data_IF_870894794447
#
_entry.id   IF_870894794447
#
_cell.length_a   1.000
_cell.length_b   1.000
_cell.length_c   1.000
_cell.angle_alpha   90.00
_cell.angle_beta   90.00
_cell.angle_gamma   90.00
#
_symmetry.space_group_name_H-M   'P 1'
#
loop_
_entity.id
_entity.type
_entity.pdbx_description
1 polymer ?
#
# COMPACT_ATOMS: atom_id res chain seq x y z
N UNK A 1 -24.43 -27.75 -10.39
CA UNK A 1 -23.80 -28.93 -9.94
C UNK A 1 -21.99 -28.49 -9.20
N UNK A 2 -22.02 -28.62 -8.00
CA UNK A 2 -20.47 -28.11 -7.32
C UNK A 2 -19.66 -29.17 -8.08
N UNK A 3 -18.86 -28.86 -8.70
CA UNK A 3 -17.50 -29.71 -9.02
C UNK A 3 -16.32 -30.22 -8.12
N UNK A 4 -16.24 -29.14 -6.82
CA UNK A 4 -15.96 -29.96 -5.89
C UNK A 4 -16.77 -30.94 -4.72
N UNK A 5 -17.60 -31.26 -5.44
CA UNK A 5 -18.17 -32.74 -4.80
C UNK A 5 -17.45 -34.33 -4.86
N UNK A 6 -16.87 -34.18 -6.04
CA UNK A 6 -16.30 -35.48 -6.79
C UNK A 6 -15.03 -35.70 -6.20
N UNK A 7 -14.41 -34.22 -5.48
CA UNK A 7 -12.68 -34.32 -5.54
C UNK A 7 -12.48 -34.68 -3.79
N UNK A 8 -11.18 -35.42 -4.03
CA UNK A 8 -10.48 -35.46 -2.29
C UNK A 8 -10.66 -34.25 -1.66
N UNK A 9 -10.51 -34.10 -0.72
CA UNK A 9 -9.97 -32.80 0.51
C UNK A 9 -8.97 -32.64 0.43
N UNK A 10 -8.06 -32.98 0.26
CA UNK A 10 -6.74 -32.77 -0.26
C UNK A 10 -6.37 -32.31 -0.93
N UNK A 11 -7.23 -32.03 -2.56
CA UNK A 11 -7.13 -31.57 -3.94
C UNK A 11 -7.88 -30.36 -3.70
N UNK A 12 -8.55 -30.69 -2.82
CA UNK A 12 -9.48 -28.98 -2.42
C UNK A 12 -8.61 -28.19 -1.89
N UNK A 13 -8.10 -28.44 -0.60
CA UNK A 13 -6.74 -27.68 -0.03
C UNK A 13 -5.72 -27.12 -0.84
N UNK A 14 -5.15 -27.77 -2.09
CA UNK A 14 -4.72 -27.42 -2.93
C UNK A 14 -4.93 -26.60 -3.54
N UNK A 15 -5.76 -26.59 -4.43
CA UNK A 15 -6.73 -25.17 -5.23
C UNK A 15 -6.66 -24.34 -4.33
N UNK A 16 -6.84 -24.41 -2.77
CA UNK A 16 -7.39 -23.30 -2.18
C UNK A 16 -5.88 -22.23 -1.97
N UNK A 17 -4.96 -22.93 -1.49
CA UNK A 17 -3.64 -22.64 -1.75
C UNK A 17 -3.05 -22.04 -2.51
N UNK A 18 -3.32 -23.03 -3.80
CA UNK A 18 -2.75 -22.30 -5.35
C UNK A 18 -4.09 -20.97 -6.12
N UNK A 19 -4.96 -20.74 -4.90
CA UNK A 19 -5.70 -19.55 -5.24
C UNK A 19 -4.90 -18.60 -4.80
N UNK A 20 -4.30 -17.79 -5.95
CA UNK A 20 -3.11 -16.65 -5.50
C UNK A 20 -4.38 -15.67 -4.80
N UNK A 21 -5.66 -15.14 -4.59
CA UNK A 21 -6.52 -14.21 -4.29
C UNK A 21 -7.50 -14.52 -3.48
N UNK A 22 -7.50 -13.98 -1.73
CA UNK A 22 -8.45 -13.93 -0.82
C UNK A 22 -9.66 -14.26 -1.38
N UNK A 23 -10.26 -13.28 -2.19
CA UNK A 23 -11.51 -12.55 -2.73
C UNK A 23 -12.15 -13.88 -3.59
N UNK A 24 -10.97 -14.73 -4.41
CA UNK A 24 -11.50 -16.10 -4.99
C UNK A 24 -11.98 -17.04 -3.83
N UNK A 25 -10.83 -17.54 -2.72
CA UNK A 25 -11.28 -18.17 -2.19
C UNK A 25 -12.47 -17.54 -0.75
N UNK A 26 -12.91 -16.47 -0.39
CA UNK A 26 -14.13 -15.92 -0.33
C UNK A 26 -15.72 -16.28 -0.68
N UNK A 27 -15.13 -16.28 -2.18
CA UNK A 27 -15.94 -16.83 -3.26
C UNK A 27 -16.53 -18.29 -3.27
N UNK A 28 -15.99 -18.87 -3.48
CA UNK A 28 -15.62 -20.43 -3.36
C UNK A 28 -16.51 -20.56 -1.92
N UNK A 29 -16.16 -20.26 -0.64
CA UNK A 29 -16.64 -20.71 0.49
C UNK A 29 -17.46 -20.33 0.28
N UNK A 30 -18.27 -19.29 -0.36
CA UNK A 30 -19.93 -19.02 -0.57
C UNK A 30 -20.32 -19.43 -0.78
N UNK A 31 -20.06 -20.42 -2.56
CA UNK A 31 -20.76 -20.99 -3.39
C UNK A 31 -20.57 -22.27 -3.48
N UNK A 32 -19.70 -23.08 -2.62
CA UNK A 32 -19.40 -24.65 -2.22
C UNK A 32 -19.90 -25.01 -1.26
N UNK A 33 -20.50 -25.74 -0.90
CA UNK A 33 -20.97 -26.22 0.61
C UNK A 33 -19.39 -26.90 0.75
N UNK A 34 -18.95 -28.17 0.01
CA UNK A 34 -17.80 -28.69 0.15
C UNK A 34 -16.66 -28.26 0.42
N UNK A 35 -16.35 -27.23 -0.38
CA UNK A 35 -15.17 -26.35 0.12
C UNK A 35 -15.17 -25.69 1.48
N UNK A 36 -16.41 -25.01 1.83
CA UNK A 36 -16.69 -24.73 3.08
C UNK A 36 -16.99 -25.50 4.06
N UNK A 37 -17.18 -27.39 4.30
CA UNK A 37 -17.20 -27.57 4.95
C UNK A 37 -15.35 -28.26 5.63
N UNK A 38 -14.91 -28.11 4.07
CA UNK A 38 -13.20 -28.66 4.41
C UNK A 38 -12.15 -27.59 5.07
N UNK A 39 -12.29 -25.81 4.85
CA UNK A 39 -12.16 -24.90 5.25
C UNK A 39 -12.24 -25.09 6.74
N UNK A 40 -13.47 -25.41 7.29
CA UNK A 40 -14.12 -25.13 8.79
C UNK A 40 -13.90 -26.12 9.56
N UNK A 41 -13.22 -27.25 8.57
CA UNK A 41 -12.49 -28.65 9.25
C UNK A 41 -11.23 -28.57 10.25
N UNK A 42 -10.56 -27.36 9.69
CA UNK A 42 -9.26 -27.11 10.18
C UNK A 42 -8.88 -24.88 9.55
N UNK A 43 -9.81 -24.54 10.55
CA UNK A 43 -9.67 -22.89 10.16
C UNK A 43 -8.93 -22.30 10.16
N UNK A 44 -8.47 -22.22 11.43
CA UNK A 44 -6.86 -21.68 11.47
C UNK A 44 -5.69 -21.97 11.09
N UNK A 45 -5.46 -22.99 10.76
CA UNK A 45 -3.90 -23.86 10.16
C UNK A 45 -4.25 -23.52 8.69
N UNK A 46 -5.31 -24.00 8.12
CA UNK A 46 -5.76 -23.29 6.60
C UNK A 46 -5.24 -22.04 6.40
N UNK A 47 -5.73 -20.76 7.26
CA UNK A 47 -5.60 -19.44 6.96
C UNK A 47 -3.87 -19.31 7.05
N UNK A 48 -4.02 -19.58 8.27
CA UNK A 48 -2.39 -19.10 7.97
C UNK A 48 -1.02 -19.56 6.97
N UNK A 49 -1.60 -21.43 5.92
CA UNK A 49 -0.96 -21.72 5.19
C UNK A 49 -1.36 -20.71 3.74
N UNK A 50 -2.72 -19.74 3.90
CA UNK A 50 -2.68 -18.71 2.75
C UNK A 50 -1.94 -17.91 2.92
N UNK A 51 -2.21 -17.33 4.24
CA UNK A 51 -1.54 -15.95 4.31
C UNK A 51 -0.10 -16.56 3.79
N UNK A 52 0.43 -17.33 4.64
CA UNK A 52 2.12 -17.82 3.68
C UNK A 52 2.35 -18.19 2.40
N UNK A 53 0.99 -18.37 1.35
CA UNK A 53 1.27 -18.61 0.35
C UNK A 53 1.02 -17.62 -0.63
N UNK A 54 0.52 -16.64 -0.12
CA UNK A 54 0.14 -15.36 -0.71
C UNK A 54 1.44 -14.55 -0.65
N UNK A 55 1.89 -14.19 -1.98
CA UNK A 55 3.45 -13.75 -2.09
C UNK A 55 3.38 -12.19 -1.75
N UNK A 56 2.30 -11.66 -1.24
CA UNK A 56 1.94 -10.42 -0.49
C UNK A 56 1.71 -10.67 0.64
N UNK A 57 0.58 -11.64 1.42
CA UNK A 57 0.43 -11.77 2.54
C UNK A 57 1.74 -12.20 3.37
N UNK A 58 2.48 -12.81 2.63
CA UNK A 58 3.42 -13.55 3.16
C UNK A 58 5.29 -12.56 3.53
N UNK A 59 4.75 -11.84 3.00
CA UNK A 59 6.18 -10.42 3.66
C UNK A 59 5.87 -10.04 4.97
N UNK A 60 7.13 -9.77 5.57
CA UNK A 60 7.74 -10.21 6.75
C UNK A 60 6.72 -8.66 7.36
N UNK A 61 6.98 -7.65 6.49
CA UNK A 61 6.68 -6.02 7.51
C UNK A 61 4.95 -6.58 7.14
N UNK A 62 4.06 -7.09 6.13
CA UNK A 62 2.65 -7.29 6.42
C UNK A 62 2.04 -8.17 6.69
N UNK A 63 2.62 -9.46 7.00
CA UNK A 63 2.79 -10.77 8.05
C UNK A 63 2.10 -10.11 9.61
N UNK A 64 3.39 -8.95 9.89
CA UNK A 64 3.58 -8.70 11.46
C UNK A 64 2.09 -7.40 11.91
N UNK A 65 1.87 -7.23 10.56
CA UNK A 65 0.52 -5.96 10.94
C UNK A 65 -0.51 -6.83 10.86
N UNK A 66 -1.11 -7.80 9.93
CA UNK A 66 -1.62 -9.04 9.87
C UNK A 66 -2.08 -9.80 11.22
N UNK A 67 -1.07 -10.34 12.29
CA UNK A 67 -1.29 -10.68 13.37
C UNK A 67 -1.28 -10.20 14.29
N UNK A 68 -1.29 -8.28 14.41
CA UNK A 68 -2.04 -7.37 15.14
C UNK A 68 -3.57 -7.30 15.22
N UNK A 69 -3.86 -7.14 13.76
CA UNK A 69 -5.35 -7.14 13.30
C UNK A 69 -5.95 -8.87 13.93
N UNK A 70 -5.62 -9.61 13.67
CA UNK A 70 -5.72 -11.18 14.26
C UNK A 70 -6.16 -11.05 15.46
N UNK A 71 -5.04 -10.31 16.64
CA UNK A 71 -5.18 -9.81 18.03
C UNK A 71 -6.21 -9.62 18.09
N UNK A 72 -6.70 -8.22 17.87
CA UNK A 72 -8.18 -7.36 17.84
C UNK A 72 -9.55 -8.23 17.50
N UNK A 73 -9.53 -9.26 16.76
CA UNK A 73 -10.51 -9.86 16.54
C UNK A 73 -10.58 -10.91 16.74
N UNK A 74 -9.82 -11.57 18.06
CA UNK A 74 -10.00 -12.99 18.68
C UNK A 74 -10.52 -12.53 19.83
N UNK A 75 -11.58 -12.72 20.06
CA UNK A 75 -12.63 -13.17 21.76
C UNK A 75 -12.10 -13.73 22.81
N UNK A 76 -11.17 -14.70 22.50
CA UNK A 76 -10.42 -15.12 23.97
C UNK A 76 -9.40 -13.80 23.99
N UNK A 77 -9.18 -12.98 23.42
CA UNK A 77 -8.23 -12.25 24.21
C UNK A 77 -9.18 -10.36 24.61
N UNK A 78 -8.78 -9.60 25.74
CA UNK A 78 -9.31 -8.95 26.48
C UNK A 78 -8.35 -8.12 26.98
N UNK A 79 -8.27 -6.47 26.19
CA UNK A 79 -7.06 -6.12 26.71
C UNK A 79 -7.70 -4.93 27.43
N UNK A 80 -7.58 -4.86 28.39
CA UNK A 80 -7.70 -3.63 29.18
C UNK A 80 -7.39 -2.01 29.20
N UNK A 81 -5.76 -2.31 28.47
CA UNK A 81 -5.60 -0.53 27.81
C UNK A 81 -4.06 -1.13 26.52
N UNK A 82 -3.92 -0.01 26.03
CA UNK A 82 -2.87 -0.12 25.05
C UNK A 82 -1.56 -0.68 25.40
N UNK A 83 -0.95 -1.11 26.58
CA UNK A 83 0.38 -1.01 27.26
C UNK A 83 0.22 -2.65 27.13
N UNK A 84 -1.14 -2.99 27.81
CA UNK A 84 -1.10 -4.72 27.92
C UNK A 84 -0.94 -5.25 26.28
N UNK A 85 -1.98 -4.84 25.25
CA UNK A 85 -2.24 -4.55 23.86
C UNK A 85 -0.53 -4.86 23.14
N UNK A 86 -0.16 -3.81 23.79
CA UNK A 86 1.77 -3.82 23.24
C UNK A 86 2.26 -5.01 23.89
N UNK A 87 2.47 -5.26 24.78
CA UNK A 87 3.00 -6.69 25.70
C UNK A 87 2.39 -7.83 24.79
N UNK A 88 1.40 -8.13 24.53
CA UNK A 88 1.29 -9.18 24.12
C UNK A 88 0.97 -9.20 22.36
N UNK A 89 1.29 -7.82 21.67
CA UNK A 89 1.81 -7.87 20.64
C UNK A 89 3.52 -7.60 20.29
N UNK A 90 4.75 -7.67 21.38
CA UNK A 90 5.75 -7.14 21.15
C UNK A 90 6.11 -9.00 20.80
N UNK A 91 5.90 -9.48 21.57
CA UNK A 91 6.61 -11.04 21.77
C UNK A 91 6.10 -11.77 20.47
N UNK A 92 5.21 -11.17 19.71
CA UNK A 92 4.97 -12.43 18.61
C UNK A 92 5.80 -12.74 17.34
N UNK A 93 7.17 -11.88 17.28
CA UNK A 93 8.18 -12.12 16.78
C UNK A 93 8.02 -13.70 16.06
N UNK A 94 7.94 -14.46 17.29
CA UNK A 94 8.37 -15.90 17.10
C UNK A 94 7.27 -16.50 16.67
N UNK A 95 5.71 -16.76 17.21
CA UNK A 95 4.58 -17.57 16.91
C UNK A 95 3.69 -17.25 16.50
N UNK A 96 3.26 -18.20 15.74
CA UNK A 96 2.08 -18.08 14.93
C UNK A 96 0.31 -18.25 15.55
N UNK A 97 0.10 -16.99 15.61
CA UNK A 97 -1.22 -17.39 16.56
C UNK A 97 -2.39 -18.68 15.88
N UNK A 98 -3.00 -19.29 16.19
CA UNK A 98 -3.38 -20.63 15.42
C UNK A 98 -5.07 -19.95 16.38
N UNK A 99 -5.89 -19.26 15.28
CA UNK A 99 -7.42 -19.36 15.77
C UNK A 99 -8.20 -20.48 15.64
N UNK A 100 -8.53 -20.96 16.54
CA UNK A 100 -9.24 -22.31 16.72
C UNK A 100 -11.05 -21.90 15.75
N UNK A 101 -11.50 -20.93 16.50
CA UNK A 101 -12.88 -20.53 15.99
C UNK A 101 -13.19 -20.36 14.85
N UNK A 102 -13.87 -20.58 14.01
CA UNK A 102 -14.47 -20.57 12.73
C UNK A 102 -14.51 -19.13 12.28
N UNK A 103 -15.33 -18.83 13.71
CA UNK A 103 -16.28 -16.95 13.04
C UNK A 103 -14.86 -15.79 13.45
N UNK A 104 -14.04 -16.46 13.74
CA UNK A 104 -12.62 -15.64 14.09
C UNK A 104 -11.85 -14.93 12.83
N UNK A 105 -12.14 -16.98 12.08
CA UNK A 105 -11.01 -17.16 10.38
C UNK A 105 -11.59 -16.57 9.22
N UNK A 106 -13.36 -16.54 9.91
CA UNK A 106 -14.33 -16.39 8.67
C UNK A 106 -14.25 -14.49 9.01
N UNK A 107 -13.95 -13.92 9.72
CA UNK A 107 -13.91 -12.27 9.51
C UNK A 107 -12.44 -12.31 9.66
N UNK A 108 -11.59 -12.83 9.62
CA UNK A 108 -10.29 -12.48 9.13
C UNK A 108 -9.93 -12.59 7.87
N UNK A 109 -10.97 -14.07 7.00
CA UNK A 109 -10.70 -13.95 5.52
C UNK A 109 -11.68 -12.90 4.82
N UNK A 110 -12.48 -12.48 5.21
CA UNK A 110 -13.61 -10.85 5.09
C UNK A 110 -12.65 -9.77 4.90
N UNK A 111 -11.48 -9.35 5.59
CA UNK A 111 -10.98 -8.42 6.21
C UNK A 111 -10.40 -8.54 4.77
N UNK A 112 -8.83 -9.79 4.68
CA UNK A 112 -8.39 -9.86 3.97
C UNK A 112 -8.54 -10.16 2.53
N UNK A 113 -9.90 -10.13 2.07
CA UNK A 113 -10.36 -9.98 1.01
C UNK A 113 -10.67 -8.58 0.70
N UNK A 114 -11.18 -7.98 1.58
CA UNK A 114 -11.48 -6.45 1.30
C UNK A 114 -10.33 -5.64 1.42
N UNK A 115 -9.16 -5.77 1.89
CA UNK A 115 -7.68 -4.81 1.75
C UNK A 115 -7.49 -5.62 0.45
N UNK A 116 -7.41 -6.52 0.02
CA UNK A 116 -7.31 -6.80 -2.03
C UNK A 116 -8.59 -6.11 -2.39
N UNK A 117 -9.73 -6.12 -2.38
CA UNK A 117 -10.21 -5.74 -3.01
C UNK A 117 -10.09 -3.71 -3.49
N UNK A 118 -9.48 -3.34 -1.69
CA UNK A 118 -9.45 -1.80 -2.05
C UNK A 118 -7.79 -1.67 -3.08
N UNK A 119 -6.99 -2.58 -2.32
CA UNK A 119 -5.37 -2.88 -3.06
C UNK A 119 -5.59 -2.19 -4.69
N UNK A 120 -6.78 -3.42 -5.40
CA UNK A 120 -6.65 -3.19 -6.53
C UNK A 120 -7.13 -2.05 -7.10
N UNK A 121 -8.48 -1.82 -6.24
CA UNK A 121 -9.24 -0.41 -6.74
C UNK A 121 -8.15 0.76 -6.45
N UNK A 122 -6.99 0.89 -5.56
CA UNK A 122 -6.63 2.12 -5.16
C UNK A 122 -5.59 1.97 -6.22
N UNK A 123 -4.50 0.93 -6.77
CA UNK A 123 -3.18 0.88 -7.52
C UNK A 123 -4.38 1.21 -9.03
N UNK A 124 -5.26 0.53 -9.93
CA UNK A 124 -6.05 0.60 -11.15
C UNK A 124 -6.59 2.11 -11.07
N UNK A 125 -6.67 3.04 -9.87
CA UNK A 125 -7.22 4.42 -10.07
C UNK A 125 -6.12 5.15 -10.19
N UNK A 126 -5.25 5.09 -9.44
CA UNK A 126 -3.63 5.67 -9.65
C UNK A 126 -3.28 5.63 -10.91
N UNK A 127 -3.15 4.52 -11.14
CA UNK A 127 -2.45 4.16 -12.42
C UNK A 127 -3.28 4.94 -13.69
N UNK A 128 -4.53 4.43 -13.86
CA UNK A 128 -5.30 5.19 -14.88
C UNK A 128 -5.39 6.82 -14.92
N UNK A 129 -5.16 7.47 -13.99
CA UNK A 129 -5.11 8.82 -13.54
C UNK A 129 -3.99 9.05 -14.39
N UNK A 130 -2.63 8.69 -13.62
CA UNK A 130 -1.22 8.38 -13.97
C UNK A 130 -1.28 8.18 -15.65
N UNK A 131 -1.49 7.45 -16.69
CA UNK A 131 -1.46 6.99 -17.74
C UNK A 131 -1.86 8.18 -18.17
N UNK A 132 -3.21 8.70 -18.09
CA UNK A 132 -3.73 10.14 -18.52
C UNK A 132 -2.93 10.73 -18.69
N UNK A 133 -2.58 11.69 -17.08
CA UNK A 133 -1.69 12.69 -17.35
C UNK A 133 -0.34 12.79 -17.94
N UNK A 134 0.24 11.82 -18.00
CA UNK A 134 2.00 11.57 -18.47
C UNK A 134 1.34 10.71 -19.76
N UNK A 135 0.23 10.64 -20.22
CA UNK A 135 -0.28 10.73 -22.34
C UNK A 135 -0.07 12.24 -22.78
N UNK A 136 -0.41 13.39 -21.65
CA UNK A 136 -0.96 14.46 -22.42
C UNK A 136 0.20 15.80 -22.51
N UNK A 137 1.64 15.28 -22.05
CA UNK A 137 3.11 15.45 -21.97
C UNK A 137 4.21 14.37 -22.47
N UNK A 138 4.95 14.92 -23.29
CA UNK A 138 6.21 14.32 -23.59
C UNK A 138 7.07 14.43 -22.89
N UNK A 139 8.37 13.53 -22.09
CA UNK A 139 9.52 13.77 -21.30
C UNK A 139 11.14 13.94 -22.00
N UNK A 140 11.10 14.83 -22.92
CA UNK A 140 12.90 14.49 -23.31
C UNK A 140 12.29 14.03 -24.98
N UNK A 141 13.16 12.98 -24.74
CA UNK A 141 12.86 11.95 -26.53
C UNK A 141 12.02 10.99 -25.85
N UNK A 142 11.09 10.82 -25.01
CA UNK A 142 9.93 10.02 -24.38
C UNK A 142 8.66 10.85 -24.89
N UNK A 143 8.31 9.84 -25.82
CA UNK A 143 7.17 10.24 -26.86
C UNK A 143 6.24 10.07 -26.49
N UNK A 144 4.38 10.78 -26.00
CA UNK A 144 3.65 10.47 -25.15
C UNK A 144 2.69 9.30 -25.02
N UNK A 145 3.17 8.35 -26.23
CA UNK A 145 2.42 7.09 -26.44
C UNK A 145 3.37 6.09 -25.47
N UNK A 146 4.92 6.27 -25.65
CA UNK A 146 6.11 5.76 -25.12
C UNK A 146 5.76 5.82 -23.29
N UNK A 147 5.38 6.97 -23.26
CA UNK A 147 5.14 7.45 -21.42
C UNK A 147 4.09 6.42 -21.10
N UNK A 148 3.05 6.62 -21.80
CA UNK A 148 1.54 6.39 -21.68
C UNK A 148 1.91 4.66 -21.56
N UNK A 149 2.27 3.67 -22.61
CA UNK A 149 2.94 2.10 -22.51
C UNK A 149 3.39 1.87 -21.23
N UNK A 150 4.71 2.61 -20.92
CA UNK A 150 5.15 2.37 -19.57
C UNK A 150 4.37 2.57 -18.59
N UNK A 151 3.76 3.58 -18.08
CA UNK A 151 2.64 3.89 -17.33
C UNK A 151 1.81 2.66 -16.78
N UNK A 152 1.56 2.03 -18.16
CA UNK A 152 0.51 1.45 -17.92
C UNK A 152 1.13 -0.26 -18.09
N UNK A 153 2.43 -0.88 -17.82
CA UNK A 153 2.97 -1.92 -17.74
C UNK A 153 2.03 -2.59 -16.17
N UNK A 154 2.47 -3.84 -15.96
CA UNK A 154 1.65 -4.56 -14.79
C UNK A 154 2.63 -3.92 -13.46
N UNK A 155 1.83 -3.93 -12.61
CA UNK A 155 1.89 -3.55 -11.24
C UNK A 155 3.73 -4.33 -10.61
N UNK A 156 4.61 -4.05 -10.30
CA UNK A 156 5.73 -4.83 -9.56
C UNK A 156 5.01 -5.17 -8.01
N UNK A 157 5.59 -5.84 -7.69
CA UNK A 157 5.63 -6.80 -6.30
C UNK A 157 5.18 -5.80 -5.35
N UNK A 158 6.49 -4.67 -5.50
CA UNK A 158 6.51 -3.52 -4.58
C UNK A 158 5.85 -2.50 -4.29
N UNK A 159 5.17 -2.22 -5.92
CA UNK A 159 4.02 -1.59 -5.79
C UNK A 159 3.10 -1.94 -4.83
N UNK A 160 2.48 -2.92 -5.45
CA UNK A 160 1.39 -3.78 -5.14
C UNK A 160 1.07 -3.99 -3.16
N UNK A 161 2.32 -4.32 -2.81
CA UNK A 161 2.96 -4.86 -1.67
C UNK A 161 3.02 -3.38 -0.57
N UNK A 162 3.72 -2.32 -1.39
CA UNK A 162 3.79 -1.60 -0.60
C UNK A 162 2.14 -0.57 0.18
N UNK A 163 1.09 -0.98 -1.31
CA UNK A 163 -0.57 -0.49 -0.89
C UNK A 163 -1.02 -1.09 -0.25
N UNK A 164 -0.57 -2.36 0.14
CA UNK A 164 -1.13 -3.69 1.19
C UNK A 164 -0.90 -3.48 2.72
N UNK A 165 0.76 -3.05 2.49
CA UNK A 165 1.06 -2.84 3.53
C UNK A 165 0.46 -1.45 4.78
N UNK A 166 -0.10 -0.38 3.60
CA UNK A 166 -0.39 0.54 3.97
C UNK A 166 -2.14 0.85 4.59
N UNK A 167 -3.08 -0.03 3.36
CA UNK A 167 -4.12 -0.98 4.03
C UNK A 167 -4.28 -1.61 5.28
N UNK A 168 -3.36 -2.05 5.57
CA UNK A 168 -3.02 -3.17 6.70
C UNK A 168 -2.67 -1.55 7.82
N UNK A 169 -2.23 -1.00 7.95
CA UNK A 169 -1.91 -0.15 8.86
C UNK A 169 -2.80 0.89 8.85
N UNK A 170 -3.97 1.17 8.00
CA UNK A 170 -5.43 1.88 8.00
C UNK A 170 -6.07 0.92 9.11
N UNK A 171 -6.15 -0.02 8.50
CA UNK A 171 -7.60 -1.03 9.14
C UNK A 171 -6.77 -1.54 10.26
N UNK A 172 -5.70 -1.74 11.11
CA UNK A 172 -4.75 -2.23 12.48
C UNK A 172 -5.24 -0.91 13.43
N UNK A 173 -4.83 0.33 12.69
CA UNK A 173 -5.11 1.63 13.59
C UNK A 173 -7.08 1.86 13.51
N UNK A 174 -7.34 1.65 12.86
CA UNK A 174 -8.72 1.79 13.05
C UNK A 174 -9.61 0.74 13.74
N UNK A 175 -9.48 -0.48 13.85
CA UNK A 175 -9.85 -1.46 14.82
C UNK A 175 -9.26 -1.34 16.00
N UNK A 176 -8.15 -0.67 16.50
CA UNK A 176 -7.53 -0.61 17.54
C UNK A 176 -8.23 0.81 18.22
N UNK A 177 -8.74 1.38 17.48
CA UNK A 177 -8.82 2.61 17.88
C UNK A 177 -10.64 2.45 18.51
N UNK A 178 -10.94 1.48 17.83
CA UNK A 178 -12.75 0.94 17.56
C UNK A 178 -12.44 0.48 18.94
N UNK A 179 -12.07 -0.56 18.97
CA UNK A 179 -11.88 -1.43 20.38
C UNK A 179 -11.54 -0.82 21.28
N UNK A 180 -10.00 0.03 21.65
CA UNK A 180 -10.23 1.22 22.68
C UNK A 180 -11.78 1.71 23.24
N UNK A 181 -12.19 2.40 21.89
CA UNK A 181 -13.62 2.91 22.37
C UNK A 181 -14.81 2.14 22.98
N UNK A 182 -14.60 1.09 22.14
CA UNK A 182 -15.85 0.08 22.87
C UNK A 182 -15.63 -0.35 24.34
N UNK A 183 -14.27 -0.75 24.55
CA UNK A 183 -13.75 -1.13 26.06
C UNK A 183 -14.07 0.26 27.44
N UNK A 184 -14.07 1.52 26.83
CA UNK A 184 -13.88 2.48 27.38
C UNK A 184 -12.08 2.25 28.20
N UNK A 185 -11.51 1.87 27.23
CA UNK A 185 -9.93 2.53 27.20
C UNK A 185 -9.88 3.80 28.06
N UNK A 186 -9.08 4.14 29.20
CA UNK A 186 -8.57 5.22 29.84
C UNK A 186 -8.29 6.18 28.24
N UNK A 187 -8.25 7.51 29.07
CA UNK A 187 -7.88 8.93 27.96
C UNK A 187 -6.26 8.73 27.61
N UNK A 188 -5.13 8.10 28.84
CA UNK A 188 -4.26 8.02 28.86
C UNK A 188 -3.69 7.11 27.43
N UNK A 189 -4.49 5.84 27.83
CA UNK A 189 -4.21 5.15 26.34
C UNK A 189 -4.70 5.21 24.64
N UNK A 190 -5.89 6.16 24.95
CA UNK A 190 -6.60 6.90 23.98
C UNK A 190 -4.92 7.66 23.40
N UNK A 191 -4.91 8.85 24.14
CA UNK A 191 -3.93 9.77 23.62
C UNK A 191 -2.51 8.45 23.08
N UNK A 192 -2.07 7.30 23.51
CA UNK A 192 -1.00 6.70 23.35
C UNK A 192 -1.44 6.41 22.12
N UNK A 193 -2.33 5.97 21.53
CA UNK A 193 -3.16 5.12 20.29
C UNK A 193 -2.53 6.16 19.34
N UNK A 194 -2.54 7.65 19.58
CA UNK A 194 -2.28 8.76 18.43
C UNK A 194 -0.91 8.58 18.37
N UNK A 195 0.05 8.11 18.87
CA UNK A 195 1.58 7.60 18.90
C UNK A 195 1.59 6.56 18.01
N UNK A 196 1.13 6.44 17.31
CA UNK A 196 0.88 4.77 16.63
C UNK A 196 1.75 4.65 15.58
N UNK A 197 2.18 5.83 15.40
CA UNK A 197 3.22 5.61 13.94
C UNK A 197 4.71 5.24 14.57
N UNK A 198 4.87 5.83 15.90
CA UNK A 198 5.81 5.86 16.53
C UNK A 198 6.33 4.22 16.85
N UNK A 199 4.92 3.58 17.47
CA UNK A 199 5.25 2.57 18.07
C UNK A 199 5.36 1.37 17.06
N UNK A 200 4.39 1.71 15.73
CA UNK A 200 4.82 0.63 14.37
C UNK A 200 5.87 0.80 13.31
N UNK A 201 7.10 1.51 14.22
CA UNK A 201 8.59 2.14 13.71
C UNK A 201 7.92 2.79 12.03
N UNK A 202 6.84 3.14 11.86
CA UNK A 202 6.52 4.08 10.33
C UNK A 202 7.60 5.53 10.35
N UNK A 203 8.53 5.52 10.49
CA UNK A 203 9.32 7.16 10.48
C UNK A 203 9.46 7.64 9.58
N UNK A 204 10.30 8.56 8.87
CA UNK A 204 10.38 9.70 8.25
C UNK A 204 9.50 9.77 7.26
N UNK A 205 9.50 9.97 6.15
CA UNK A 205 8.60 9.56 5.04
C UNK A 205 7.48 8.73 4.57
N UNK A 206 7.72 7.70 5.10
CA UNK A 206 6.49 6.42 4.89
C UNK A 206 5.08 6.84 5.69
N UNK A 207 4.65 7.77 6.32
CA UNK A 207 3.41 8.14 6.37
C UNK A 207 2.91 8.59 5.86
N UNK A 208 3.58 8.94 4.38
CA UNK A 208 2.96 9.96 3.12
C UNK A 208 2.33 8.56 2.46
N UNK A 209 3.05 7.90 2.36
CA UNK A 209 2.73 6.24 1.62
C UNK A 209 1.26 5.92 2.33
N UNK A 210 0.99 5.74 3.72
CA UNK A 210 0.02 5.64 4.38
C UNK A 210 -1.19 6.47 4.04
N UNK A 211 -0.99 8.07 3.94
CA UNK A 211 -1.91 9.24 3.73
C UNK A 211 -1.90 9.23 2.17
N UNK A 212 -1.30 8.76 1.07
CA UNK A 212 -1.64 8.88 -0.09
C UNK A 212 -2.68 7.78 -0.30
N UNK A 213 -2.51 6.74 0.31
CA UNK A 213 -3.74 5.76 0.28
C UNK A 213 -5.19 5.96 0.74
N UNK A 214 -4.88 6.68 1.77
CA UNK A 214 -5.96 7.14 2.22
C UNK A 214 -6.69 8.23 1.64
N UNK A 215 -5.85 9.15 0.98
CA UNK A 215 -6.94 10.17 0.30
C UNK A 215 -7.48 9.55 -1.03
N UNK A 216 -7.03 8.79 -1.70
CA UNK A 216 -7.52 7.64 -2.94
C UNK A 216 -8.46 6.95 -2.29
N UNK A 217 -8.35 6.72 -1.00
CA UNK A 217 -9.99 5.76 -0.76
C UNK A 217 -10.51 6.48 -0.15
N UNK A 218 -10.60 8.28 -0.52
CA UNK A 218 -11.49 8.88 -0.02
C UNK A 218 -12.02 9.38 -1.29
N UNK A 219 -11.44 9.49 -2.27
CA UNK A 219 -11.54 9.88 -3.37
C UNK A 219 -12.64 8.83 -3.83
N UNK A 220 -12.47 8.00 -3.52
CA UNK A 220 -13.28 6.14 -4.02
C UNK A 220 -14.62 6.20 -3.09
N UNK A 221 -14.74 7.15 -2.53
CA UNK A 221 -16.10 6.96 -1.46
C UNK A 221 -16.16 6.47 0.15
N UNK A 222 -15.17 6.26 0.60
CA UNK A 222 -14.60 6.42 2.00
C UNK A 222 -15.03 7.79 2.46
N UNK A 223 -14.72 7.51 4.12
CA UNK A 223 -14.88 8.58 4.49
C UNK A 223 -13.56 8.79 5.70
N UNK A 224 -12.12 9.21 5.50
CA UNK A 224 -11.28 9.07 5.98
C UNK A 224 -11.47 10.14 7.53
N UNK A 225 -11.57 9.99 8.57
CA UNK A 225 -11.17 11.26 10.05
C UNK A 225 -9.72 11.40 9.72
N UNK A 226 -9.21 12.75 9.39
CA UNK A 226 -8.27 13.06 9.30
C UNK A 226 -7.49 13.88 11.00
N UNK A 227 -6.58 13.61 11.29
CA UNK A 227 -6.42 14.14 12.31
C UNK A 227 -5.86 15.77 12.27
N UNK A 228 -6.07 16.52 13.38
CA UNK A 228 -5.45 17.72 12.48
C UNK A 228 -4.60 17.76 12.24
N UNK A 229 -4.76 18.70 11.34
CA UNK A 229 -3.17 18.71 10.74
C UNK A 229 -2.85 20.23 11.24
N UNK A 230 -1.39 20.38 11.58
CA UNK A 230 -0.63 21.38 11.76
C UNK A 230 -1.21 22.27 10.48
N UNK A 231 -1.79 23.86 10.61
CA UNK A 231 -1.77 25.52 9.74
C UNK A 231 -2.99 24.72 8.78
N UNK A 232 -4.00 23.82 9.61
CA UNK A 232 -5.40 23.58 8.65
C UNK A 232 -6.28 24.13 9.60
N UNK A 233 -7.18 25.13 9.09
CA UNK A 233 -8.54 25.53 9.95
C UNK A 233 -10.01 24.59 9.63
N UNK A 234 -9.63 23.89 8.44
CA UNK A 234 -10.87 22.88 8.35
C UNK A 234 -10.04 21.45 8.30
N UNK A 235 -11.69 20.65 8.41
CA UNK A 235 -11.18 19.27 8.30
C UNK A 235 -11.09 18.79 7.07
N UNK A 236 -10.08 17.88 6.79
CA UNK A 236 -9.79 17.21 5.37
C UNK A 236 -8.32 16.96 5.28
N UNK A 237 -8.19 16.11 4.14
CA UNK A 237 -6.33 16.10 3.61
C UNK A 237 -5.52 17.05 3.40
N UNK A 238 -4.29 16.95 4.09
CA UNK A 238 -3.63 17.74 4.36
C UNK A 238 -3.45 18.27 2.48
N UNK A 239 -3.36 19.63 2.43
CA UNK A 239 -2.31 20.18 1.50
C UNK A 239 -0.80 19.53 1.19
N UNK A 240 0.23 19.27 2.24
CA UNK A 240 1.22 19.56 2.76
C UNK A 240 1.48 17.78 2.67
N UNK A 241 2.71 17.38 2.35
CA UNK A 241 2.88 16.49 2.68
C UNK A 241 3.62 15.92 4.30
N UNK A 242 3.59 14.65 4.30
CA UNK A 242 3.26 14.31 5.73
C UNK A 242 4.45 14.60 6.30
N UNK A 243 5.93 14.60 5.94
CA UNK A 243 7.25 15.07 6.09
C UNK A 243 7.11 16.43 7.05
N UNK A 244 5.86 17.65 7.05
CA UNK A 244 5.79 18.54 7.27
C UNK A 244 4.47 18.50 8.85
N UNK A 245 4.36 17.67 9.03
CA UNK A 245 3.83 17.33 9.93
C UNK A 245 4.19 17.24 11.89
N UNK A 246 3.82 17.18 12.54
CA UNK A 246 4.53 17.02 13.99
C UNK A 246 4.75 15.23 13.62
N UNK A 247 5.47 14.95 15.09
CA UNK A 247 6.46 12.98 14.37
C UNK A 247 4.88 11.76 14.92
N UNK A 248 4.03 13.02 16.26
CA UNK A 248 3.18 12.06 16.60
C UNK A 248 1.69 11.94 15.81
N UNK A 249 1.97 12.39 14.69
CA UNK A 249 0.72 12.37 14.34
C UNK A 249 -0.16 11.54 13.47
N UNK A 250 -1.21 10.66 14.20
CA UNK A 250 -1.92 9.32 13.58
C UNK A 250 -2.14 9.40 12.19
N UNK A 251 -1.88 7.61 11.76
CA UNK A 251 -2.69 7.49 10.36
C UNK A 251 -4.64 8.58 10.50
N UNK A 252 -4.95 8.37 9.46
CA UNK A 252 -6.20 8.80 9.18
C UNK A 252 -7.28 7.80 9.71
N UNK A 253 -8.21 7.51 10.29
CA UNK A 253 -8.99 6.47 11.09
C UNK A 253 -10.51 6.53 10.13
N UNK A 254 -10.77 5.34 10.11
CA UNK A 254 -11.76 5.28 8.79
C UNK A 254 -12.87 3.90 9.92
N UNK A 255 -14.16 4.26 10.13
CA UNK A 255 -15.50 3.91 10.46
C UNK A 255 -15.71 2.64 9.99
N UNK A 256 -15.44 2.34 8.53
CA UNK A 256 -15.76 1.37 7.61
C UNK A 256 -14.59 1.27 6.60
N UNK A 257 -15.09 0.27 5.98
CA UNK A 257 -13.76 -0.30 4.27
C UNK A 257 -14.92 -0.64 3.43
N UNK A 258 -15.85 -0.51 3.62
CA UNK A 258 -16.88 -1.19 3.01
C UNK A 258 -17.23 0.09 1.76
N UNK A 259 -17.14 -0.43 0.74
CA UNK A 259 -17.15 0.07 -0.22
C UNK A 259 -18.78 -0.12 -1.19
N UNK A 260 -19.54 0.98 -1.52
CA UNK A 260 -20.71 0.79 -2.33
C UNK A 260 -21.03 0.13 -3.37
N UNK A 261 -20.01 -0.52 -4.29
CA UNK A 261 -19.78 -0.55 -5.54
C UNK A 261 -18.85 -1.34 -5.65
N UNK A 262 -18.49 -2.82 -5.43
CA UNK A 262 -16.88 -3.37 -5.94
C UNK A 262 -17.04 -4.06 -7.08
N UNK A 263 -17.51 -3.15 -8.15
CA UNK A 263 -17.02 -3.97 -9.72
C UNK A 263 -15.39 -3.48 -9.99
N UNK A 264 -14.95 -4.35 -9.42
CA UNK A 264 -13.02 -4.48 -9.79
C UNK A 264 -12.98 -5.72 -10.04
N UNK A 265 -12.13 -5.56 -11.52
CA UNK A 265 -11.08 -6.83 -11.98
C UNK A 265 -10.44 -6.75 -11.23
N UNK A 266 -9.87 -7.85 -10.40
CA UNK A 266 -9.32 -8.64 -9.36
C UNK A 266 -8.18 -9.37 -10.21
N UNK A 267 -6.87 -8.98 -10.04
CA UNK A 267 -5.72 -9.68 -10.90
C UNK A 267 -5.26 -10.73 -9.83
N UNK A 268 -4.44 -11.54 -10.45
CA UNK A 268 -3.47 -12.23 -9.39
C UNK A 268 -2.66 -11.63 -8.82
N UNK A 269 -1.88 -11.46 -7.66
CA UNK A 269 -0.88 -11.11 -7.05
C UNK A 269 0.74 -11.11 -7.80
N UNK A 270 1.19 -10.09 -8.11
CA UNK A 270 2.71 -10.49 -8.82
C UNK A 270 3.48 -11.64 -7.72
N UNK A 271 4.65 -12.21 -8.36
CA UNK A 271 5.14 -13.14 -7.90
C UNK A 271 6.45 -12.70 -7.26
N UNK A 272 6.66 -13.34 -5.60
CA UNK A 272 7.79 -12.43 -5.02
C UNK A 272 9.33 -12.24 -6.09
N UNK A 273 9.64 -11.14 -6.18
CA UNK A 273 10.39 -10.77 -6.70
C UNK A 273 11.91 -11.67 -6.54
N UNK A 274 12.82 -12.03 -7.67
CA UNK A 274 14.12 -12.96 -7.19
C UNK A 274 14.73 -12.11 -6.43
N UNK A 275 15.65 -12.80 -5.60
CA UNK A 275 16.95 -12.18 -5.22
C UNK A 275 17.92 -12.13 -5.86
N UNK A 276 18.42 -11.26 -6.90
CA UNK A 276 19.29 -11.11 -7.98
C UNK A 276 19.50 -9.61 -8.40
N UNK A 277 20.97 -9.31 -9.05
CA UNK A 277 21.69 -7.87 -9.26
C UNK A 277 20.65 -7.01 -9.65
N UNK A 278 19.96 -7.08 -10.23
CA UNK A 278 19.05 -6.53 -11.27
C UNK A 278 17.81 -6.00 -10.40
N UNK A 279 16.88 -7.00 -9.67
CA UNK A 279 16.03 -6.84 -8.14
C UNK A 279 16.55 -5.57 -7.50
N UNK A 280 17.67 -6.00 -7.35
CA UNK A 280 18.44 -5.03 -5.69
C UNK A 280 18.69 -4.03 -6.37
N UNK A 281 19.12 -3.78 -8.00
CA UNK A 281 19.66 -2.61 -7.79
C UNK A 281 18.38 -1.58 -8.39
N UNK A 282 17.36 -2.03 -9.24
CA UNK A 282 16.05 -1.41 -8.89
C UNK A 282 15.24 -1.10 -7.75
N UNK A 283 15.84 -1.71 -6.76
CA UNK A 283 14.95 -1.79 -5.72
C UNK A 283 13.88 -2.03 -5.92
N UNK A 284 13.87 -3.32 -6.54
CA UNK A 284 12.15 -4.28 -6.52
C UNK A 284 12.47 -5.56 -5.59
N UNK A 285 13.31 -5.63 -4.17
CA UNK A 285 13.39 -6.93 -3.08
C UNK A 285 11.90 -6.85 -2.33
N UNK A 286 12.03 -7.86 -1.68
CA UNK A 286 11.02 -7.70 -1.08
C UNK A 286 11.18 -6.87 0.68
N UNK A 287 12.49 -6.42 0.67
CA UNK A 287 12.94 -5.84 1.95
C UNK A 287 12.11 -3.99 1.56
N UNK A 288 12.02 -3.96 0.02
CA UNK A 288 11.30 -2.52 -0.20
C UNK A 288 9.81 -2.44 0.26
N UNK A 289 8.98 -3.57 0.99
CA UNK A 289 7.69 -3.47 1.21
C UNK A 289 7.83 -2.24 2.30
N UNK A 290 6.51 -1.15 2.28
CA UNK A 290 6.80 -0.08 2.98
C UNK A 290 7.99 0.67 3.49
N UNK A 291 8.89 0.61 2.70
CA UNK A 291 10.13 1.06 2.10
C UNK A 291 9.59 3.14 1.53
N UNK A 292 10.11 3.60 1.63
CA UNK A 292 10.32 5.32 1.19
C UNK A 292 10.82 5.03 -0.59
N UNK A 293 10.24 5.09 -1.03
CA UNK A 293 10.70 5.54 -2.88
C UNK A 293 11.59 6.21 -2.90
N UNK A 294 13.19 6.52 -3.41
CA UNK A 294 13.52 7.42 -3.74
C UNK A 294 13.37 8.37 -3.86
N UNK A 295 12.02 8.19 -4.90
CA UNK A 295 11.79 9.50 -5.77
C UNK A 295 11.11 10.62 -4.77
N UNK A 296 10.76 10.07 -3.71
CA UNK A 296 10.06 10.73 -2.78
C UNK A 296 10.83 11.74 -1.64
N UNK A 297 12.14 11.64 -1.53
CA UNK A 297 12.88 11.83 -1.11
C UNK A 297 13.42 13.15 -1.58
N UNK A 298 13.39 12.76 -2.93
CA UNK A 298 14.06 13.86 -4.21
C UNK A 298 12.66 15.04 -4.16
N UNK A 299 11.38 14.67 -4.19
CA UNK A 299 10.22 15.51 -4.17
C UNK A 299 10.47 16.54 -2.86
N UNK A 300 10.53 15.80 -1.74
CA UNK A 300 10.52 16.85 -0.22
C UNK A 300 11.40 18.03 -0.33
N UNK A 301 12.54 16.97 -0.91
CA UNK A 301 13.83 18.29 -0.99
C UNK A 301 13.62 19.49 -1.97
N UNK A 302 13.02 19.46 -3.21
CA UNK A 302 12.53 20.02 -4.12
C UNK A 302 11.35 21.10 -3.42
N UNK A 303 10.45 20.22 -3.45
CA UNK A 303 9.28 21.35 -2.30
C UNK A 303 9.47 22.04 -1.31
N UNK A 304 11.09 21.55 -0.62
CA UNK A 304 11.65 22.39 0.74
C UNK A 304 12.19 23.70 -0.07
N UNK A 305 12.43 23.61 -1.15
CA UNK A 305 13.83 24.65 -1.29
C UNK A 305 13.17 25.61 -2.00
N UNK A 306 12.06 25.05 -2.84
CA UNK A 306 10.57 26.24 -3.34
C UNK A 306 10.01 26.53 -2.36
N UNK A 307 9.53 26.42 -1.56
CA UNK A 307 9.16 26.87 -0.42
C UNK A 307 9.82 28.06 0.13
N UNK A 308 11.29 28.11 0.40
CA UNK A 308 11.73 28.98 0.97
C UNK A 308 12.62 29.75 -0.21
N UNK A 309 12.40 29.63 -1.19
CA UNK A 309 12.95 30.57 -2.58
C UNK A 309 11.98 31.45 -3.04
N UNK A 310 12.25 32.90 -2.41
CA UNK A 310 11.69 34.06 -3.17
C UNK A 310 10.65 34.80 -2.37
N UNK A 311 10.59 35.84 -2.80
CA UNK A 311 8.73 36.89 -2.15
C UNK A 311 7.58 36.61 -2.88
N UNK A 312 7.62 35.57 -4.04
CA UNK A 312 6.60 34.69 -4.33
C UNK A 312 6.73 33.50 -4.38
N UNK A 313 6.53 32.59 -3.27
CA UNK A 313 6.80 31.17 -3.26
C UNK A 313 5.50 30.24 -4.24
N UNK A 314 6.19 29.31 -5.13
CA UNK A 314 5.72 28.79 -5.74
C UNK A 314 4.93 27.90 -5.30
N UNK A 315 3.68 27.37 -4.57
CA UNK A 315 3.19 26.73 -3.96
C UNK A 315 2.41 25.11 -4.50
N UNK A 316 3.19 25.19 -5.74
CA UNK A 316 2.85 23.99 -6.84
C UNK A 316 3.21 22.65 -6.13
N UNK A 317 4.45 22.82 -6.00
CA UNK A 317 4.89 21.63 -5.31
C UNK A 317 4.66 21.29 -3.89
N UNK A 318 4.46 22.35 -3.25
CA UNK A 318 3.76 22.26 -2.07
C UNK A 318 2.32 21.88 -1.61
N UNK A 319 1.33 22.01 -3.17
CA UNK A 319 0.30 20.94 -2.94
C UNK A 319 0.52 19.66 -3.32
N UNK A 320 0.07 18.36 -2.58
CA UNK A 320 1.10 17.08 -2.41
C UNK A 320 -0.17 16.41 -3.14
N UNK A 321 -1.33 17.08 -3.02
CA UNK A 321 -3.08 16.35 -3.53
C UNK A 321 -2.54 15.61 -4.98
N UNK A 322 -2.44 16.06 -5.52
CA UNK A 322 -2.34 15.71 -6.97
C UNK A 322 -1.35 14.71 -6.87
N UNK A 323 -0.49 14.96 -6.57
CA UNK A 323 0.51 13.99 -6.70
C UNK A 323 0.15 12.63 -6.10
N UNK A 324 -0.48 12.18 -4.89
CA UNK A 324 -1.30 11.27 -4.07
C UNK A 324 -1.95 10.60 -4.96
N UNK A 325 -3.09 11.42 -6.05
CA UNK A 325 -3.79 10.72 -6.65
C UNK A 325 -3.36 9.83 -7.98
N UNK A 326 -1.87 10.54 -8.57
CA UNK A 326 -1.18 9.88 -9.13
C UNK A 326 -0.34 8.74 -8.55
N UNK A 327 -0.37 8.54 -7.57
CA UNK A 327 0.91 7.20 -6.94
C UNK A 327 2.17 7.37 -7.26
N UNK A 328 2.70 8.80 -7.93
CA UNK A 328 3.77 8.45 -8.32
C UNK A 328 5.12 8.97 -6.81
N UNK A 329 4.65 8.84 -5.92
CA UNK A 329 5.11 8.97 -4.46
C UNK A 329 5.22 6.81 -4.00
N UNK A 330 4.51 6.23 -4.59
CA UNK A 330 4.61 4.78 -4.40
C UNK A 330 4.79 3.93 -5.33
N UNK A 331 4.98 4.64 -6.56
CA UNK A 331 5.46 3.47 -7.86
C UNK A 331 6.86 3.56 -7.67
N UNK A 332 7.47 2.03 -8.05
CA UNK A 332 8.77 1.69 -8.38
C UNK A 332 9.81 2.75 -9.36
N UNK A 333 10.69 2.78 -8.68
CA UNK A 333 11.70 3.61 -9.80
C UNK A 333 12.12 3.16 -11.05
N UNK A 334 11.97 1.88 -11.45
CA UNK A 334 11.87 1.54 -12.68
C UNK A 334 10.78 2.11 -13.54
N UNK A 335 9.52 2.48 -12.97
CA UNK A 335 7.89 2.79 -13.37
C UNK A 335 8.27 4.51 -13.67
N UNK A 336 8.90 4.93 -12.82
CA UNK A 336 9.47 6.51 -12.40
C UNK A 336 10.27 6.53 -13.44
N UNK A 337 11.60 6.01 -13.96
CA UNK A 337 12.52 5.94 -14.72
C UNK A 337 12.17 5.86 -15.83
N UNK A 338 11.85 4.73 -16.41
CA UNK A 338 11.00 4.40 -17.66
C UNK A 338 9.80 5.62 -18.49
N UNK A 339 9.12 6.14 -17.57
CA UNK A 339 8.12 7.02 -17.52
C UNK A 339 9.24 8.86 -17.58
N UNK A 340 9.81 8.44 -17.64
CA UNK A 340 11.37 9.90 -17.82
C UNK A 340 10.80 10.69 -16.37
N UNK A 341 10.07 10.64 -15.39
CA UNK A 341 9.83 11.13 -13.91
C UNK A 341 11.14 10.71 -12.65
N UNK A 342 11.89 9.63 -13.11
CA UNK A 342 13.49 9.89 -12.70
C UNK A 342 14.61 9.37 -13.02
N UNK A 343 15.47 10.06 -12.61
CA UNK A 343 16.69 9.75 -13.14
C UNK A 343 17.53 8.68 -12.46
N UNK A 344 17.80 7.27 -13.02
CA UNK A 344 19.10 6.48 -12.22
C UNK A 344 20.10 7.27 -12.78
N UNK A 345 21.23 6.87 -11.88
CA UNK A 345 22.44 7.15 -10.96
C UNK A 345 23.33 6.92 -12.12
N UNK A 346 24.47 7.87 -12.53
CA UNK A 346 24.66 7.25 -13.93
C UNK A 346 26.24 7.26 -13.76
N UNK A 347 26.62 6.39 -12.38
CA UNK A 347 27.72 6.35 -11.66
C UNK A 347 28.32 4.73 -11.43
N UNK A 348 26.82 4.02 -11.56
CA UNK A 348 26.82 2.63 -11.62
C UNK A 348 27.40 1.87 -13.30
N UNK A 349 27.39 0.90 -13.17
CA UNK A 349 27.43 -0.01 -14.36
C UNK A 349 25.76 0.28 -14.81
N UNK A 350 26.14 -0.08 -16.72
CA UNK A 350 24.59 -0.23 -17.37
C UNK A 350 23.95 -1.27 -16.97
N UNK A 351 22.84 -0.58 -15.82
CA UNK A 351 22.24 -2.01 -15.18
C UNK A 351 20.79 -2.30 -16.14
N UNK A 352 20.68 -3.79 -16.28
CA UNK A 352 19.93 -4.25 -17.50
C UNK A 352 18.38 -3.85 -16.82
N UNK A 353 17.41 -3.34 -17.86
CA UNK A 353 15.98 -3.34 -17.78
C UNK A 353 15.17 -4.72 -16.58
N UNK A 354 14.83 -4.30 -15.72
CA UNK A 354 13.92 -5.23 -14.91
C UNK A 354 13.22 -6.40 -15.98
N UNK A 355 11.88 -5.56 -17.22
CA UNK A 355 11.43 -6.04 -17.97
C UNK A 355 12.04 -6.28 -18.90
N UNK A 356 13.51 -6.51 -19.74
CA UNK A 356 14.33 -6.50 -20.94
C UNK A 356 14.28 -6.02 -21.56
N UNK A 357 13.67 -4.65 -21.56
CA UNK A 357 13.90 -3.28 -22.23
C UNK A 357 15.43 -2.94 -22.26
N UNK A 358 16.19 -3.03 -23.38
CA UNK A 358 17.85 -2.69 -23.50
C UNK A 358 17.19 -1.36 -23.89
N UNK A 359 16.24 -1.19 -24.97
CA UNK A 359 16.80 0.16 -26.08
C UNK A 359 16.05 0.99 -25.11
N UNK A 360 15.42 1.40 -23.98
CA UNK A 360 14.77 1.98 -22.93
C UNK A 360 16.18 2.40 -22.32
N UNK A 361 16.88 1.58 -21.89
CA UNK A 361 17.86 1.95 -20.96
C UNK A 361 18.80 2.87 -21.68
N UNK A 362 19.15 2.63 -22.97
CA UNK A 362 19.43 3.29 -23.98
C UNK A 362 19.18 4.52 -24.69
N UNK A 363 17.74 4.57 -24.18
CA UNK A 363 17.56 5.94 -24.96
C UNK A 363 16.74 7.10 -24.04
N UNK A 364 17.06 6.47 -22.41
CA UNK A 364 16.73 7.01 -21.37
C UNK A 364 18.14 7.41 -20.52
N UNK A 365 18.84 6.63 -20.58
CA UNK A 365 19.86 6.46 -19.82
C UNK A 365 21.04 7.42 -20.58
N UNK A 366 21.45 7.96 -22.09
CA UNK A 366 22.08 9.05 -22.82
C UNK A 366 21.44 10.32 -22.40
N UNK A 367 20.59 11.08 -22.02
CA UNK A 367 20.15 12.09 -22.11
C UNK A 367 20.34 12.66 -20.29
N UNK A 368 21.21 13.72 -20.43
CA UNK A 368 21.68 14.20 -19.38
C UNK A 368 20.52 15.79 -19.16
N UNK A 369 19.13 14.93 -18.70
CA UNK A 369 18.55 15.95 -18.20
C UNK A 369 18.63 16.90 -17.19
N UNK A 370 18.42 18.32 -17.22
CA UNK A 370 18.54 19.24 -16.42
C UNK A 370 17.96 19.32 -15.49
N UNK A 371 17.75 19.40 -13.54
CA UNK A 371 17.32 19.90 -12.73
C UNK A 371 15.88 20.46 -12.89
N UNK A 372 15.95 21.63 -14.03
CA UNK A 372 15.03 22.35 -14.39
C UNK A 372 14.09 21.58 -15.45
N UNK A 373 14.22 20.86 -15.85
CA UNK A 373 13.37 19.88 -17.03
C UNK A 373 12.88 19.11 -15.65
N UNK A 374 13.50 18.50 -15.02
CA UNK A 374 12.90 17.54 -14.07
C UNK A 374 11.53 18.22 -13.70
N UNK A 375 11.97 19.52 -12.58
CA UNK A 375 10.90 20.19 -12.00
C UNK A 375 10.30 20.57 -12.87
N UNK A 376 10.22 20.81 -14.16
CA UNK A 376 8.79 21.18 -15.10
C UNK A 376 8.05 20.04 -15.25
N UNK A 377 8.75 18.77 -15.61
CA UNK A 377 8.06 17.23 -15.81
C UNK A 377 7.38 17.00 -14.70
N UNK A 378 7.57 17.27 -13.23
CA UNK A 378 7.02 17.23 -12.13
C UNK A 378 5.97 17.78 -11.91
N UNK A 379 5.71 18.87 -11.94
CA UNK A 379 4.86 20.28 -11.84
C UNK A 379 3.42 20.18 -12.62
N UNK A 380 3.66 19.36 -14.42
CA UNK A 380 3.04 19.48 -15.16
C UNK A 380 2.42 18.13 -14.61
N UNK A 381 2.77 17.14 -14.07
CA UNK A 381 1.62 16.27 -13.53
C UNK A 381 0.68 16.74 -12.30
N UNK A 382 1.10 18.44 -11.56
CA UNK A 382 -0.18 18.74 -11.01
C UNK A 382 -1.00 18.99 -11.68
N UNK A 383 -0.92 19.18 -13.16
CA UNK A 383 -1.69 20.01 -14.18
C UNK A 383 -1.69 21.20 -14.08
N UNK A 384 -2.69 22.10 -14.77
CA UNK A 384 -2.47 23.86 -15.00
C UNK A 384 -3.39 24.50 -13.85
N UNK A 385 -3.90 23.53 -13.12
CA UNK A 385 -4.75 23.80 -11.57
C UNK A 385 -3.73 24.41 -10.82
N UNK A 386 -3.28 25.45 -10.54
CA UNK A 386 -2.37 26.03 -9.85
C UNK A 386 -2.53 27.97 -10.11
#
# INVERSE_FOLDING_TARGET
MDPFERLPAEIIIEILLFTSDFVGIESLLTVSPRVRTIFHSRPGPLFQELVAFNSITSASPIQKIIQKVQFLHNSSFNFHGIEEYRQCTGSLQDQPVIHTDVTEVSRMMQISAQIQRLACKCLWTMQQNFISIVSASPAGNLSRSIRAQKAAKPFSWVEESTIYWALWHLRHYSDLHSYGTRLNWTEESMKTIQKYQTWNDIDGLAPEIITTVAAVLSDLGLSPIYPPYPYMNEPGESIRGAWWWILETPPPLFKSFDLESMDIAIWPSPPTPPDDIVTAAWLLNEERCGKVPTQMGMYKNWARIRAFQGPNPDYTLLRIQPYRRLGVLLWDPWRMYSTGLMKWNSREPLIPAPDGDEDLVELVGVEDVTMQEWHSRWITLAGVRC
#
